data_IF_983908192969
#
_entry.id   IF_983908192969
#
_cell.length_a   1.000
_cell.length_b   1.000
_cell.length_c   1.000
_cell.angle_alpha   90.00
_cell.angle_beta   90.00
_cell.angle_gamma   90.00
#
_symmetry.space_group_name_H-M   'P 1'
#
loop_
_entity.id
_entity.type
_entity.pdbx_description
1 polymer ?
#
# COMPACT_ATOMS: atom_id res chain seq x y z
N UNK A 1 -1.99 -14.95 24.60
CA UNK A 1 -2.79 -14.85 24.78
C UNK A 1 -3.72 -15.62 25.70
N UNK A 2 -3.43 -15.96 27.06
CA UNK A 2 -4.21 -17.31 27.79
C UNK A 2 -5.36 -17.58 27.85
N UNK A 3 -6.08 -15.78 28.07
CA UNK A 3 -7.34 -16.48 28.32
C UNK A 3 -8.41 -16.28 27.39
N UNK A 4 -7.54 -15.41 25.99
CA UNK A 4 -8.98 -15.88 25.02
C UNK A 4 -8.84 -17.05 24.49
N UNK A 5 -7.18 -18.12 24.66
CA UNK A 5 -7.15 -19.25 24.44
C UNK A 5 -8.19 -20.70 24.86
N UNK A 6 -8.20 -20.14 26.54
CA UNK A 6 -8.88 -20.91 27.68
C UNK A 6 -10.38 -20.43 27.57
N UNK A 7 -10.63 -19.26 27.19
CA UNK A 7 -12.06 -19.23 26.48
C UNK A 7 -12.74 -20.08 25.27
N UNK A 8 -11.94 -19.66 24.59
CA UNK A 8 -12.19 -20.32 23.15
C UNK A 8 -12.12 -22.09 23.58
N UNK A 9 -11.35 -22.29 24.34
CA UNK A 9 -11.07 -23.89 24.36
C UNK A 9 -12.06 -24.41 25.31
N UNK A 10 -12.89 -23.56 26.10
CA UNK A 10 -14.41 -23.71 26.99
C UNK A 10 -15.31 -23.03 26.62
N UNK A 11 -15.54 -22.51 25.55
CA UNK A 11 -16.76 -22.27 25.22
C UNK A 11 -18.02 -22.84 25.12
N UNK A 12 -17.86 -24.12 24.98
CA UNK A 12 -19.37 -25.08 24.97
C UNK A 12 -19.29 -25.15 26.68
N UNK A 13 -18.49 -25.15 27.34
CA UNK A 13 -18.62 -25.70 28.43
C UNK A 13 -18.79 -24.61 29.55
N UNK A 14 -18.87 -23.28 28.74
CA UNK A 14 -19.48 -22.23 29.43
C UNK A 14 -20.31 -21.82 29.25
N UNK A 15 -20.87 -21.81 27.82
CA UNK A 15 -22.23 -22.07 27.38
C UNK A 15 -23.16 -22.99 28.31
N UNK A 16 -22.75 -24.45 28.63
CA UNK A 16 -23.91 -24.40 29.72
C UNK A 16 -24.34 -24.35 30.89
N UNK A 17 -23.33 -23.83 31.55
CA UNK A 17 -22.99 -23.02 32.69
C UNK A 17 -23.87 -21.95 33.36
N UNK A 18 -25.52 -21.80 32.12
CA UNK A 18 -25.93 -20.58 32.54
C UNK A 18 -26.75 -20.74 34.20
N UNK A 19 -26.59 -19.65 34.96
CA UNK A 19 -27.13 -19.57 36.62
C UNK A 19 -27.75 -18.37 36.25
N UNK A 20 -28.44 -18.77 37.13
CA UNK A 20 -29.79 -18.01 38.03
C UNK A 20 -29.19 -17.36 39.07
N UNK A 21 -28.30 -18.08 39.89
CA UNK A 21 -27.83 -16.93 41.06
C UNK A 21 -27.17 -16.22 40.55
N UNK A 22 -27.55 -15.39 41.32
CA UNK A 22 -27.23 -13.82 40.75
C UNK A 22 -25.68 -13.17 41.24
N UNK A 23 -24.94 -13.91 41.71
CA UNK A 23 -23.61 -13.75 42.28
C UNK A 23 -22.89 -14.47 41.46
N UNK A 24 -23.09 -15.58 40.93
CA UNK A 24 -22.82 -16.42 40.07
C UNK A 24 -22.96 -15.52 38.22
N UNK A 25 -24.00 -14.93 38.60
CA UNK A 25 -24.14 -15.02 37.07
C UNK A 25 -23.88 -13.28 36.63
N UNK A 26 -23.60 -12.74 37.71
CA UNK A 26 -22.51 -11.27 37.76
C UNK A 26 -21.35 -11.35 37.39
N UNK A 27 -20.49 -12.60 38.11
CA UNK A 27 -19.31 -13.15 37.80
C UNK A 27 -18.96 -13.63 36.39
N UNK A 28 -19.90 -14.34 35.46
CA UNK A 28 -19.71 -14.66 34.57
C UNK A 28 -19.93 -13.24 33.40
N UNK A 29 -21.10 -12.39 33.26
CA UNK A 29 -20.94 -11.10 32.83
C UNK A 29 -20.03 -10.58 32.94
N UNK A 30 -19.38 -10.08 34.06
CA UNK A 30 -17.84 -9.63 34.17
C UNK A 30 -16.66 -10.05 33.40
N UNK A 31 -16.51 -11.79 33.60
CA UNK A 31 -15.77 -12.30 32.58
C UNK A 31 -15.85 -11.82 31.20
N UNK A 32 -17.28 -12.63 30.77
CA UNK A 32 -17.58 -12.10 29.12
C UNK A 32 -17.55 -10.41 28.73
N UNK A 33 -17.24 -9.67 29.97
CA UNK A 33 -16.96 -7.93 29.56
C UNK A 33 -15.36 -8.35 29.30
N UNK A 34 -14.81 -8.58 30.16
CA UNK A 34 -13.23 -8.87 29.99
C UNK A 34 -12.81 -9.29 29.13
N UNK A 35 -13.58 -10.33 28.49
CA UNK A 35 -12.72 -11.48 27.09
C UNK A 35 -13.61 -11.01 25.96
N UNK A 36 -14.32 -9.90 26.23
CA UNK A 36 -14.59 -9.22 24.77
C UNK A 36 -13.81 -7.94 24.42
N UNK A 37 -13.21 -7.23 25.58
CA UNK A 37 -12.49 -6.44 25.47
C UNK A 37 -10.68 -6.67 24.67
N UNK A 38 -10.71 -8.21 25.19
CA UNK A 38 -9.50 -8.80 24.70
C UNK A 38 -9.80 -9.63 23.15
N UNK A 39 -10.97 -9.70 22.61
CA UNK A 39 -11.75 -9.99 21.31
C UNK A 39 -11.76 -9.14 20.41
N UNK A 40 -12.07 -8.03 21.00
CA UNK A 40 -11.54 -6.77 20.11
C UNK A 40 -10.52 -6.19 19.90
N UNK A 41 -9.82 -6.30 20.66
CA UNK A 41 -8.42 -5.86 20.23
C UNK A 41 -7.09 -6.66 19.10
N UNK A 42 -8.01 -7.96 19.04
CA UNK A 42 -7.16 -9.06 18.32
C UNK A 42 -8.03 -9.69 17.28
N UNK A 43 -8.70 -9.05 17.03
CA UNK A 43 -9.64 -9.35 15.65
C UNK A 43 -8.88 -8.93 14.53
N UNK A 44 -8.71 -7.59 14.49
CA UNK A 44 -8.27 -6.60 13.28
C UNK A 44 -7.01 -7.18 13.05
N UNK A 45 -6.07 -8.13 13.82
CA UNK A 45 -4.98 -8.72 13.91
C UNK A 45 -4.99 -10.46 13.36
N UNK A 46 -6.02 -10.28 13.63
CA UNK A 46 -5.78 -12.07 13.99
C UNK A 46 -6.96 -12.71 12.71
N UNK A 47 -7.32 -11.63 11.97
CA UNK A 47 -8.67 -12.21 11.11
C UNK A 47 -8.47 -11.35 10.01
N UNK A 48 -7.99 -12.09 9.06
CA UNK A 48 -7.74 -11.47 7.53
C UNK A 48 -8.92 -12.06 6.49
N UNK A 49 -10.07 -11.05 6.71
CA UNK A 49 -11.41 -11.29 5.33
C UNK A 49 -11.07 -11.31 3.91
N UNK A 50 -11.68 -11.73 3.29
CA UNK A 50 -11.55 -12.00 1.78
C UNK A 50 -13.16 -11.44 1.32
N UNK A 51 -13.42 -10.65 0.18
CA UNK A 51 -14.83 -10.64 0.25
C UNK A 51 -15.06 -11.56 -1.16
N UNK A 52 -16.44 -11.98 -0.73
CA UNK A 52 -16.97 -12.97 -1.04
C UNK A 52 -16.61 -15.52 -0.42
N UNK A 53 -15.43 -14.50 -0.06
CA UNK A 53 -15.14 -15.86 1.01
C UNK A 53 -15.83 -16.22 2.59
N UNK A 54 -16.47 -17.62 2.44
CA UNK A 54 -17.13 -17.87 3.43
C UNK A 54 -16.64 -17.75 4.84
N UNK A 55 -15.51 -17.64 4.64
CA UNK A 55 -14.46 -17.70 6.35
C UNK A 55 -13.11 -16.91 6.22
N UNK A 56 -13.02 -16.39 7.20
CA UNK A 56 -12.12 -15.12 7.20
C UNK A 56 -10.98 -16.33 7.22
N UNK A 57 -9.48 -15.93 7.15
CA UNK A 57 -8.33 -16.74 7.87
C UNK A 57 -8.03 -16.05 9.30
N UNK A 58 -7.25 -17.32 10.09
CA UNK A 58 -7.13 -17.02 11.18
C UNK A 58 -5.66 -16.69 10.76
N UNK A 59 -4.51 -15.89 11.52
CA UNK A 59 -3.57 -16.06 11.62
C UNK A 59 -3.12 -16.28 12.98
N UNK A 60 -3.69 -15.81 13.75
CA UNK A 60 -2.95 -16.16 15.27
C UNK A 60 -3.49 -17.74 15.62
N UNK A 61 -3.18 -18.76 14.90
CA UNK A 61 -3.98 -20.32 14.99
C UNK A 61 -4.24 -20.76 16.12
N UNK A 62 -2.91 -20.57 17.42
CA UNK A 62 -2.62 -20.83 18.62
C UNK A 62 -3.65 -20.50 19.85
N UNK A 63 -4.38 -19.07 20.03
CA UNK A 63 -5.26 -18.55 20.89
C UNK A 63 -6.21 -17.83 20.39
N UNK A 64 -6.29 -17.67 18.93
CA UNK A 64 -7.84 -17.29 18.48
C UNK A 64 -8.59 -17.66 17.51
N UNK A 65 -9.76 -17.35 17.53
CA UNK A 65 -10.87 -17.67 16.53
C UNK A 65 -11.31 -17.04 15.98
N UNK A 66 -11.78 -17.10 14.26
CA UNK A 66 -12.50 -16.18 13.56
C UNK A 66 -14.09 -16.23 13.42
N UNK A 67 -14.45 -17.25 13.28
CA UNK A 67 -15.29 -18.10 13.58
C UNK A 67 -16.47 -17.28 14.52
N UNK A 68 -17.54 -16.11 14.41
CA UNK A 68 -18.76 -15.44 14.72
C UNK A 68 -19.53 -16.37 15.68
N UNK A 69 -19.64 -17.66 15.60
CA UNK A 69 -19.86 -18.75 16.86
C UNK A 69 -19.18 -18.50 18.19
N UNK A 70 -17.84 -18.12 18.16
CA UNK A 70 -17.36 -17.82 19.43
C UNK A 70 -17.20 -16.51 19.85
N UNK A 71 -17.68 -15.28 18.97
CA UNK A 71 -18.66 -14.25 19.86
C UNK A 71 -18.41 -14.03 21.11
N UNK A 72 -18.16 -12.96 21.74
CA UNK A 72 -18.55 -13.12 23.25
C UNK A 72 -19.74 -12.97 23.46
N UNK A 73 -20.51 -11.69 22.68
CA UNK A 73 -21.36 -11.00 22.46
C UNK A 73 -22.60 -12.56 22.16
N UNK A 74 -22.80 -13.30 21.82
CA UNK A 74 -23.15 -14.64 21.90
C UNK A 74 -23.78 -14.93 23.17
N UNK A 75 -22.68 -15.51 23.89
CA UNK A 75 -22.76 -15.91 25.19
C UNK A 75 -23.27 -14.58 26.35
N UNK A 76 -23.24 -13.19 25.96
CA UNK A 76 -23.33 -12.08 26.92
C UNK A 76 -24.97 -12.06 26.73
N UNK A 77 -25.87 -12.31 25.50
CA UNK A 77 -26.88 -12.06 25.40
C UNK A 77 -28.16 -13.52 25.86
N UNK A 78 -26.66 -14.76 25.64
CA UNK A 78 -27.76 -15.83 25.81
C UNK A 78 -27.93 -15.88 27.42
N UNK A 79 -26.78 -15.06 28.26
CA UNK A 79 -27.13 -14.98 29.91
C UNK A 79 -27.60 -14.10 29.90
N UNK A 80 -28.60 -13.19 29.28
CA UNK A 80 -29.22 -12.05 29.85
C UNK A 80 -28.47 -11.27 31.14
N UNK A 81 -27.10 -10.81 30.41
CA UNK A 81 -26.31 -10.31 30.96
C UNK A 81 -26.81 -8.78 30.93
N UNK A 82 -27.43 -8.19 32.04
CA UNK A 82 -27.91 -6.17 32.67
C UNK A 82 -26.94 -5.46 32.20
N UNK A 83 -26.88 -4.24 31.05
CA UNK A 83 -25.76 -3.57 30.80
C UNK A 83 -25.43 -2.70 31.81
N UNK A 84 -26.01 -3.16 33.24
CA UNK A 84 -25.91 -1.79 34.46
C UNK A 84 -24.64 -2.07 34.81
N UNK A 85 -23.59 -2.03 34.15
CA UNK A 85 -22.12 -1.52 34.23
C UNK A 85 -21.96 -0.12 33.86
N UNK A 86 -21.82 0.82 34.79
CA UNK A 86 -21.37 2.21 33.54
C UNK A 86 -20.04 2.41 33.62
N UNK A 87 -20.71 2.67 31.96
CA UNK A 87 -18.96 3.23 31.35
C UNK A 87 -18.69 2.90 29.88
N UNK A 88 -19.29 1.63 29.34
CA UNK A 88 -19.25 1.09 27.64
C UNK A 88 -19.99 0.36 27.70
N UNK A 89 -21.00 0.46 26.44
CA UNK A 89 -21.89 -0.68 26.12
C UNK A 89 -21.08 -1.83 25.06
N UNK A 90 -21.38 -3.01 26.16
CA UNK A 90 -20.90 -4.57 25.44
C UNK A 90 -21.59 -4.56 24.09
N UNK A 91 -20.58 -4.50 23.22
CA UNK A 91 -20.66 -4.03 21.71
C UNK A 91 -20.59 -5.66 21.33
N UNK A 92 -21.07 -5.83 19.90
CA UNK A 92 -20.71 -7.23 19.18
C UNK A 92 -19.36 -6.48 18.36
N UNK A 93 -18.84 -7.41 18.50
CA UNK A 93 -17.39 -7.42 18.02
C UNK A 93 -17.60 -7.93 16.05
N UNK A 94 -17.52 -6.92 15.20
CA UNK A 94 -17.67 -7.45 13.71
C UNK A 94 -16.38 -7.99 13.39
N UNK A 95 -16.41 -8.86 12.31
CA UNK A 95 -15.34 -9.31 11.63
C UNK A 95 -14.74 -7.81 11.01
N UNK A 96 -13.17 -8.22 10.85
CA UNK A 96 -12.75 -6.80 9.89
C UNK A 96 -13.05 -6.84 8.33
N UNK A 97 -13.08 -5.43 7.77
CA UNK A 97 -13.73 -5.34 6.38
C UNK A 97 -12.59 -5.91 5.41
N UNK A 98 -13.08 -6.56 4.54
CA UNK A 98 -12.37 -7.28 3.59
C UNK A 98 -11.18 -6.58 3.49
N UNK A 99 -10.07 -7.35 3.31
CA UNK A 99 -8.84 -6.24 2.40
C UNK A 99 -8.43 -6.64 0.95
N UNK A 100 -9.03 -6.85 0.37
CA UNK A 100 -9.65 -7.09 -1.02
C UNK A 100 -11.00 -6.13 -1.61
N UNK A 101 -11.81 -5.55 -0.81
CA UNK A 101 -12.59 -4.81 -0.92
C UNK A 101 -12.22 -4.03 -2.32
N UNK A 102 -11.28 -3.23 -2.36
CA UNK A 102 -11.19 -1.91 -3.37
C UNK A 102 -10.64 -2.85 -4.24
N UNK A 103 -9.77 -3.86 -4.54
CA UNK A 103 -9.44 -4.29 -5.66
C UNK A 103 -10.21 -4.81 -6.73
N UNK A 104 -11.08 -5.63 -5.84
CA UNK A 104 -12.43 -6.80 -6.12
C UNK A 104 -13.35 -5.57 -6.76
N UNK A 105 -13.78 -4.21 -6.11
CA UNK A 105 -14.51 -3.40 -6.63
C UNK A 105 -14.26 -2.30 -7.69
N UNK A 106 -12.57 -2.17 -8.03
CA UNK A 106 -12.32 -1.87 -9.12
C UNK A 106 -11.96 -2.66 -10.16
N UNK A 107 -11.68 -3.79 -10.00
CA UNK A 107 -11.88 -4.90 -11.18
C UNK A 107 -13.61 -4.85 -11.62
N UNK A 108 -14.09 -5.26 -10.74
CA UNK A 108 -15.89 -4.98 -11.24
C UNK A 108 -16.21 -3.86 -12.19
N UNK A 109 -15.95 -2.48 -11.36
CA UNK A 109 -16.53 -1.31 -12.45
C UNK A 109 -15.44 -1.29 -13.74
N UNK A 110 -13.97 -1.64 -13.31
CA UNK A 110 -13.73 -1.85 -15.09
C UNK A 110 -13.94 -2.30 -16.25
N UNK A 111 -14.63 -4.07 -15.41
CA UNK A 111 -15.14 -5.51 -16.57
C UNK A 111 -16.61 -4.38 -16.59
N UNK A 112 -17.51 -3.82 -15.86
CA UNK A 112 -18.54 -2.75 -16.40
C UNK A 112 -18.16 -1.99 -17.61
N UNK A 113 -17.10 -1.14 -17.30
CA UNK A 113 -16.69 0.08 -18.23
C UNK A 113 -16.32 -0.63 -19.83
N UNK A 114 -15.58 -1.58 -19.82
CA UNK A 114 -15.28 -2.61 -21.00
C UNK A 114 -16.61 -2.65 -21.29
N UNK A 115 -17.68 -3.63 -21.04
CA UNK A 115 -18.93 -3.81 -21.48
C UNK A 115 -19.23 -2.71 -21.85
N UNK A 116 -20.13 -1.52 -21.37
CA UNK A 116 -20.69 -0.51 -22.02
C UNK A 116 -19.96 0.18 -23.29
N UNK A 117 -18.27 0.31 -23.24
CA UNK A 117 -17.26 0.52 -24.38
C UNK A 117 -17.88 -0.39 -25.76
N UNK A 118 -18.08 -1.98 -25.14
CA UNK A 118 -18.49 -2.69 -26.44
C UNK A 118 -19.82 -2.65 -26.82
N UNK A 119 -20.49 -2.22 -26.06
CA UNK A 119 -22.19 -2.12 -26.59
C UNK A 119 -22.57 -0.92 -27.29
N UNK A 120 -21.49 -0.22 -27.74
CA UNK A 120 -22.19 1.32 -28.35
C UNK A 120 -21.39 1.57 -29.90
N UNK A 121 -20.97 0.09 -30.42
CA UNK A 121 -20.40 0.20 -31.81
C UNK A 121 -20.96 -1.06 -32.63
N UNK A 122 -22.29 -2.06 -31.98
CA UNK A 122 -22.84 -2.45 -33.14
C UNK A 122 -24.51 -2.71 -33.14
N UNK A 123 -24.84 -1.61 -33.20
CA UNK A 123 -26.26 -1.80 -34.19
C UNK A 123 -26.09 -0.73 -35.58
N UNK A 124 -25.51 -1.16 -36.91
CA UNK A 124 -25.76 -0.95 -37.84
C UNK A 124 -27.06 -0.85 -38.27
N UNK A 125 -27.57 0.53 -38.36
CA UNK A 125 -28.84 0.93 -39.32
C UNK A 125 -28.31 1.45 -40.46
N UNK A 126 -27.57 1.07 -41.60
CA UNK A 126 -27.31 1.62 -42.51
C UNK A 126 -25.84 2.02 -43.00
N UNK A 127 -25.57 1.39 -44.49
CA UNK A 127 -24.28 1.78 -44.62
C UNK A 127 -24.02 3.21 -44.99
N UNK A 128 -25.10 4.25 -45.23
CA UNK A 128 -25.02 5.57 -45.27
C UNK A 128 -24.70 6.59 -44.06
N UNK A 129 -24.26 6.04 -43.18
CA UNK A 129 -24.10 6.79 -41.79
C UNK A 129 -22.41 7.03 -41.86
N UNK A 130 -21.93 5.65 -42.67
CA UNK A 130 -20.31 6.17 -42.78
C UNK A 130 -19.64 7.24 -42.89
N UNK A 131 -20.17 7.67 -43.99
CA UNK A 131 -19.32 8.60 -45.29
C UNK A 131 -19.78 9.89 -45.06
N UNK A 132 -20.18 10.29 -43.58
CA UNK A 132 -20.84 11.29 -43.10
C UNK A 132 -19.45 12.22 -41.66
N UNK A 133 -19.20 11.18 -41.30
CA UNK A 133 -18.06 11.56 -40.33
C UNK A 133 -16.63 11.52 -40.64
N UNK A 134 -16.03 11.57 -41.63
CA UNK A 134 -14.95 11.67 -41.98
C UNK A 134 -14.59 12.61 -42.60
N UNK A 135 -14.82 14.14 -41.62
CA UNK A 135 -13.93 14.99 -41.27
C UNK A 135 -13.57 15.59 -40.43
N UNK A 136 -13.69 14.54 -39.06
CA UNK A 136 -13.23 15.19 -38.00
C UNK A 136 -11.65 14.29 -37.29
N UNK A 137 -11.27 13.68 -37.86
CA UNK A 137 -10.29 13.03 -37.68
C UNK A 137 -9.27 13.78 -36.59
N UNK A 138 -9.28 14.86 -37.27
CA UNK A 138 -7.60 15.49 -36.54
C UNK A 138 -7.70 16.54 -35.51
N UNK A 139 -8.82 16.98 -35.02
CA UNK A 139 -9.15 17.50 -33.84
C UNK A 139 -9.72 16.28 -32.64
N UNK A 140 -9.88 15.40 -32.99
CA UNK A 140 -10.07 14.86 -32.11
C UNK A 140 -9.08 14.00 -30.96
N UNK A 141 -7.87 14.01 -31.99
CA UNK A 141 -6.22 12.86 -31.29
C UNK A 141 -6.20 13.71 -30.29
N UNK A 142 -6.81 15.02 -30.01
CA UNK A 142 -5.94 15.73 -28.78
C UNK A 142 -6.57 15.97 -27.48
N UNK A 143 -7.91 14.97 -27.19
CA UNK A 143 -8.42 14.73 -25.85
C UNK A 143 -8.38 12.98 -25.51
N UNK A 144 -7.34 12.36 -26.23
CA UNK A 144 -6.81 11.03 -26.39
C UNK A 144 -5.44 10.75 -25.90
N UNK A 145 -4.61 11.91 -25.86
CA UNK A 145 -3.10 12.26 -25.40
C UNK A 145 -3.38 12.29 -24.06
N UNK A 146 -4.08 13.37 -23.54
CA UNK A 146 -4.21 13.61 -22.15
C UNK A 146 -4.79 12.40 -21.26
N UNK A 147 -5.48 11.54 -21.45
CA UNK A 147 -6.28 10.39 -20.91
C UNK A 147 -5.09 9.03 -20.69
N UNK A 148 -3.87 8.88 -21.57
CA UNK A 148 -3.14 8.00 -21.08
C UNK A 148 -2.10 8.48 -20.87
N UNK A 149 -1.82 9.87 -20.06
CA UNK A 149 -0.96 9.87 -19.06
C UNK A 149 -1.82 9.99 -17.26
N UNK A 150 -2.55 8.90 -17.06
CA UNK A 150 -2.74 9.25 -16.00
C UNK A 150 -1.77 8.04 -15.30
N UNK A 151 -0.15 8.45 -15.32
CA UNK A 151 1.21 8.31 -14.61
C UNK A 151 0.74 8.83 -12.89
N UNK A 152 0.69 7.72 -12.20
CA UNK A 152 0.98 7.84 -10.69
C UNK A 152 1.65 8.17 -10.84
N UNK A 153 2.29 9.79 -9.79
CA UNK A 153 2.79 10.33 -9.28
C UNK A 153 4.41 9.60 -9.19
N UNK A 154 4.29 8.42 -8.53
CA UNK A 154 5.50 7.42 -8.44
C UNK A 154 6.25 7.06 -9.79
N UNK A 155 5.93 7.06 -10.88
CA UNK A 155 5.92 6.02 -12.26
C UNK A 155 7.07 7.71 -12.69
N UNK A 156 6.00 8.80 -12.54
CA UNK A 156 6.66 9.90 -13.44
C UNK A 156 8.28 10.25 -12.34
N UNK A 157 8.50 9.80 -11.35
CA UNK A 157 9.55 10.38 -10.09
C UNK A 157 10.63 9.74 -10.73
N UNK A 158 10.31 8.05 -10.84
CA UNK A 158 10.88 7.00 -11.11
C UNK A 158 11.73 7.24 -12.27
N UNK A 159 10.61 7.52 -13.75
CA UNK A 159 11.23 7.65 -14.95
C UNK A 159 12.43 9.04 -14.78
N UNK A 160 12.10 9.94 -14.41
CA UNK A 160 12.93 11.07 -14.15
C UNK A 160 13.92 10.31 -13.33
N UNK A 161 14.10 9.80 -12.26
CA UNK A 161 15.31 9.71 -11.86
C UNK A 161 16.16 8.67 -12.90
N UNK A 162 15.62 8.08 -13.57
CA UNK A 162 16.53 7.11 -14.71
C UNK A 162 16.95 7.43 -15.66
N UNK A 163 16.33 8.26 -16.01
CA UNK A 163 16.88 9.23 -17.53
C UNK A 163 17.70 10.20 -16.89
N UNK A 164 17.57 10.79 -15.67
CA UNK A 164 19.30 11.65 -15.35
C UNK A 164 20.05 10.41 -14.90
N UNK A 165 19.80 9.31 -13.94
CA UNK A 165 20.99 8.41 -13.69
C UNK A 165 21.91 7.84 -15.30
N UNK A 166 21.13 7.90 -16.26
CA UNK A 166 21.41 7.28 -17.42
C UNK A 166 22.69 8.41 -18.25
N UNK A 167 21.81 9.70 -18.34
CA UNK A 167 22.54 10.56 -19.23
C UNK A 167 23.52 10.87 -18.24
N UNK A 168 23.70 10.53 -17.17
CA UNK A 168 24.93 11.05 -15.66
C UNK A 168 26.17 10.09 -15.97
N UNK A 169 25.51 8.60 -16.14
CA UNK A 169 26.22 7.80 -16.82
C UNK A 169 27.40 7.61 -18.32
N UNK A 170 26.19 8.27 -18.87
CA UNK A 170 26.68 8.54 -20.31
C UNK A 170 27.95 9.59 -20.73
N UNK A 171 27.42 10.89 -20.02
CA UNK A 171 28.65 11.67 -19.50
C UNK A 171 30.20 11.25 -19.11
N UNK A 172 29.61 10.10 -17.99
CA UNK A 172 30.99 9.49 -17.02
C UNK A 172 31.69 8.66 -18.53
N UNK A 173 31.40 8.02 -18.71
CA UNK A 173 32.09 7.28 -20.08
C UNK A 173 32.31 7.96 -21.04
N UNK A 174 32.25 9.18 -21.72
CA UNK A 174 32.71 9.91 -22.55
C UNK A 174 34.00 10.76 -21.54
N UNK A 175 33.82 11.14 -20.89
CA UNK A 175 35.05 12.00 -19.92
C UNK A 175 36.03 11.07 -19.68
N UNK A 176 35.64 9.07 -19.59
CA UNK A 176 36.57 8.46 -19.43
C UNK A 176 37.50 8.35 -20.70
N UNK A 177 36.59 8.21 -21.87
CA UNK A 177 36.90 7.68 -23.16
C UNK A 177 38.19 8.75 -23.54
N UNK A 178 37.33 9.78 -23.58
CA UNK A 178 37.98 11.77 -23.93
C UNK A 178 39.47 11.56 -22.87
N UNK A 179 39.65 11.34 -21.48
CA UNK A 179 40.86 11.07 -20.17
C UNK A 179 41.62 10.00 -20.98
N UNK A 180 41.24 9.00 -21.49
CA UNK A 180 42.34 8.08 -21.96
C UNK A 180 42.69 8.25 -23.05
N UNK A 181 42.39 8.98 -24.34
CA UNK A 181 42.33 9.27 -25.53
C UNK A 181 43.60 10.72 -25.60
N UNK A 182 43.12 11.31 -24.78
CA UNK A 182 44.15 12.82 -24.10
C UNK A 182 45.21 12.16 -23.71
N UNK A 183 45.38 11.58 -22.71
CA UNK A 183 46.46 10.63 -22.35
C UNK A 183 47.44 9.74 -23.29
N UNK A 184 46.64 9.11 -24.68
CA UNK A 184 47.58 8.86 -25.68
C UNK A 184 48.65 9.37 -26.08
N UNK A 185 48.16 10.87 -26.50
CA UNK A 185 48.69 12.18 -27.21
C UNK A 185 49.26 12.73 -25.85
N UNK A 186 50.86 13.03 -25.81
CA UNK A 186 51.64 13.55 -25.08
C UNK A 186 51.25 15.04 -25.27
N UNK A 187 50.82 15.86 -25.04
CA UNK A 187 50.29 17.29 -24.23
C UNK A 187 49.79 17.85 -22.89
N UNK A 188 50.72 18.55 -22.42
CA UNK A 188 50.30 19.08 -21.40
C UNK A 188 49.06 19.81 -21.05
N UNK A 189 47.99 19.43 -21.10
CA UNK A 189 46.81 20.16 -20.52
C UNK A 189 46.91 20.79 -19.29
N UNK A 190 47.56 21.63 -18.88
CA UNK A 190 47.13 22.62 -17.65
C UNK A 190 46.51 22.00 -16.91
N UNK A 191 46.54 21.10 -15.75
CA UNK A 191 45.73 21.11 -14.82
C UNK A 191 45.43 22.22 -13.91
N UNK A 192 44.07 21.79 -14.36
CA UNK A 192 42.86 23.01 -13.67
C UNK A 192 43.73 23.64 -11.98
N UNK A 193 43.51 22.59 -11.56
CA UNK A 193 44.31 22.77 -10.15
C UNK A 193 44.63 24.21 -10.35
N UNK A 194 46.19 23.81 -11.36
CA UNK A 194 47.37 24.63 -11.19
C UNK A 194 46.85 26.24 -11.61
N UNK A 195 45.88 26.20 -12.47
CA UNK A 195 44.89 27.37 -13.26
C UNK A 195 44.50 28.41 -11.45
N UNK A 196 43.31 27.94 -10.80
CA UNK A 196 42.97 28.23 -9.89
C UNK A 196 43.88 28.84 -8.94
N UNK A 197 44.81 28.08 -8.50
CA UNK A 197 45.91 28.99 -7.53
C UNK A 197 46.42 29.72 -7.89
N UNK A 198 46.67 29.80 -9.05
CA UNK A 198 47.79 31.34 -9.83
C UNK A 198 47.04 32.47 -9.82
N UNK A 199 45.71 32.51 -9.60
CA UNK A 199 44.14 33.70 -9.63
C UNK A 199 44.01 34.12 -8.09
N UNK A 200 44.60 33.70 -7.57
CA UNK A 200 44.33 34.25 -6.21
C UNK A 200 42.86 34.27 -5.36
N UNK A 201 41.99 33.98 -6.23
CA UNK A 201 40.42 33.87 -5.87
C UNK A 201 40.13 32.28 -4.92
N UNK A 202 40.00 33.18 -3.55
CA UNK A 202 39.83 32.30 -2.03
C UNK A 202 38.19 32.32 -2.28
N UNK A 203 37.65 32.27 -3.03
CA UNK A 203 36.09 31.79 -2.86
C UNK A 203 34.95 30.78 -3.37
N UNK A 204 35.22 29.25 -3.35
CA UNK A 204 33.99 28.76 -3.20
C UNK A 204 33.79 28.19 -4.77
N UNK A 205 34.55 27.70 -5.45
CA UNK A 205 34.70 26.84 -6.86
C UNK A 205 34.79 25.64 -6.91
N UNK A 206 33.39 24.83 -7.17
CA UNK A 206 33.01 23.29 -6.97
C UNK A 206 34.22 22.63 -7.36
N UNK A 207 34.86 22.81 -8.28
CA UNK A 207 36.48 22.69 -8.96
C UNK A 207 37.56 22.44 -7.78
N UNK A 208 37.41 23.35 -6.99
CA UNK A 208 38.52 23.39 -6.02
C UNK A 208 37.86 22.77 -4.68
N UNK A 209 36.54 22.17 -4.41
CA UNK A 209 36.43 21.29 -3.30
C UNK A 209 37.07 19.74 -3.71
N UNK A 210 36.60 19.84 -4.99
CA UNK A 210 37.27 18.54 -5.98
C UNK A 210 38.79 18.47 -5.94
N UNK A 211 39.25 18.97 -6.25
CA UNK A 211 40.68 18.99 -6.18
C UNK A 211 41.18 18.87 -4.49
N UNK A 212 40.78 19.14 -3.64
CA UNK A 212 41.13 19.04 -2.04
C UNK A 212 40.66 17.17 -1.78
N UNK A 213 39.36 16.50 -2.04
CA UNK A 213 39.46 15.51 -1.82
C UNK A 213 39.77 14.73 -2.56
N UNK A 214 40.50 14.96 -3.78
CA UNK A 214 41.17 13.79 -4.34
C UNK A 214 42.42 13.72 -3.62
N UNK A 215 43.17 14.66 -3.53
CA UNK A 215 44.51 14.88 -3.09
C UNK A 215 44.36 14.02 -1.55
N UNK A 216 43.25 14.17 -0.83
CA UNK A 216 43.39 13.39 0.56
C UNK A 216 42.94 11.72 0.69
N UNK A 217 41.92 11.65 -0.82
CA UNK A 217 42.47 9.92 -1.05
C UNK A 217 42.98 8.98 -1.49
N UNK A 218 43.71 9.96 -2.35
CA UNK A 218 45.26 8.97 -2.72
C UNK A 218 46.54 8.52 -1.83
N UNK A 219 46.59 9.05 -0.70
CA UNK A 219 47.25 9.29 0.43
C UNK A 219 46.89 8.13 1.44
N UNK A 220 46.17 7.18 1.29
CA UNK A 220 45.45 6.36 2.35
C UNK A 220 45.42 4.95 1.29
#
# INVERSE_FOLDING_TARGET
MKDLFDYFKNYDSIKGKKSTDGNKHEQYCKYLTYINGLYEKNISNCCVCFQGADKCREDCLHYFQCDQLYNPHNLYDEFNCSSKIPGTPFKKVNLPEAIDFYSKDITEKSKKKEYLTRVNYFTPTSAQDMRDRMPKILDGMSHTLDNTLESDPFYTIVLGAFTLLGILSVFFIFYKVIKNSLLKDNLPLLDPCFTEKSQGETERSTIFMMCIWEDHYMKN
#
